data_IF_007231952260
#
_entry.id   IF_007231952260
#
_cell.length_a   1.000
_cell.length_b   1.000
_cell.length_c   1.000
_cell.angle_alpha   90.00
_cell.angle_beta   90.00
_cell.angle_gamma   90.00
#
_symmetry.space_group_name_H-M   'P 1'
#
loop_
_entity.id
_entity.type
_entity.pdbx_description
1 polymer ?
#
# COMPACT_ATOMS: atom_id res chain seq x y z
N UNK A 1 -8.88 -3.28 10.71
CA UNK A 1 -8.93 -3.24 8.97
C UNK A 1 -7.51 -4.19 8.68
N UNK A 2 -6.08 -3.59 9.09
CA UNK A 2 -4.68 -3.95 9.10
C UNK A 2 -4.38 -5.57 9.28
N UNK A 3 -5.05 -6.02 10.21
CA UNK A 3 -4.73 -7.11 10.74
C UNK A 3 -5.86 -8.35 10.03
N UNK A 4 -6.74 -7.84 9.61
CA UNK A 4 -7.77 -8.26 9.14
C UNK A 4 -7.68 -8.57 7.17
N UNK A 5 -6.93 -7.77 7.00
CA UNK A 5 -6.36 -7.92 5.43
C UNK A 5 -4.89 -9.22 5.64
N UNK A 6 -4.00 -8.56 6.59
CA UNK A 6 -3.09 -9.32 6.75
C UNK A 6 -3.28 -10.66 7.22
N UNK A 7 -4.45 -11.53 7.81
CA UNK A 7 -4.82 -12.81 8.06
C UNK A 7 -5.38 -13.62 6.65
N UNK A 8 -5.77 -12.59 5.24
CA UNK A 8 -5.63 -13.24 4.37
C UNK A 8 -4.78 -13.12 3.06
N UNK A 9 -3.67 -13.06 3.86
CA UNK A 9 -2.45 -12.96 2.67
C UNK A 9 -2.03 -14.28 2.76
N UNK A 10 -1.35 -14.61 1.48
CA UNK A 10 -0.50 -16.10 1.57
C UNK A 10 0.30 -16.38 2.96
N UNK A 11 0.55 -17.44 3.32
CA UNK A 11 1.44 -17.54 5.07
C UNK A 11 2.73 -17.13 4.49
N UNK A 12 3.30 -17.38 3.15
CA UNK A 12 4.57 -16.83 2.77
C UNK A 12 4.75 -15.35 2.80
N UNK A 13 4.13 -14.75 2.40
CA UNK A 13 3.64 -12.79 1.98
C UNK A 13 3.58 -12.93 4.38
N UNK A 14 3.15 -13.44 4.79
CA UNK A 14 2.94 -12.64 6.00
C UNK A 14 4.33 -13.01 7.04
N UNK A 15 5.09 -14.36 7.12
CA UNK A 15 6.32 -14.42 7.35
C UNK A 15 7.28 -13.44 6.71
N UNK A 16 7.48 -12.80 5.42
CA UNK A 16 8.09 -12.42 4.81
C UNK A 16 7.55 -10.77 5.45
N UNK A 17 6.39 -10.49 5.91
CA UNK A 17 6.64 -9.36 6.69
C UNK A 17 7.06 -9.24 7.79
N UNK A 18 7.67 -10.09 8.81
CA UNK A 18 8.20 -10.27 9.71
C UNK A 18 9.85 -10.65 9.49
N UNK A 19 9.88 -11.36 8.79
CA UNK A 19 11.78 -11.63 7.97
C UNK A 19 11.97 -10.30 7.51
N UNK A 20 11.61 -9.40 6.88
CA UNK A 20 12.02 -8.43 5.73
C UNK A 20 11.92 -7.01 6.89
N UNK A 21 13.30 -6.90 7.61
CA UNK A 21 13.24 -5.39 7.58
C UNK A 21 13.22 -4.10 6.64
N UNK A 22 11.88 -3.76 5.88
CA UNK A 22 11.44 -3.27 4.75
C UNK A 22 12.69 -1.42 4.32
N UNK A 23 13.11 -1.77 3.19
CA UNK A 23 14.42 -0.70 3.21
C UNK A 23 15.60 -0.46 3.80
N UNK A 24 15.84 -1.63 4.76
CA UNK A 24 17.12 -1.50 5.95
C UNK A 24 18.38 -1.86 5.22
N UNK A 25 19.46 -1.60 5.39
CA UNK A 25 20.77 -2.25 5.00
C UNK A 25 20.85 -3.69 5.65
N UNK A 26 21.00 -4.98 4.60
CA UNK A 26 20.85 -6.00 5.07
C UNK A 26 22.51 -6.78 4.69
N UNK A 27 23.13 -7.60 5.24
CA UNK A 27 24.05 -7.94 5.32
C UNK A 27 24.83 -8.97 3.76
N UNK A 28 23.88 -9.27 3.20
CA UNK A 28 23.58 -10.34 2.23
C UNK A 28 21.98 -11.01 2.00
N UNK A 29 22.22 -11.62 1.25
CA UNK A 29 20.71 -12.33 0.74
C UNK A 29 20.31 -13.43 1.21
N UNK A 30 21.58 -14.24 1.76
CA UNK A 30 21.74 -15.53 2.42
C UNK A 30 21.43 -15.17 3.89
N UNK A 31 21.55 -13.83 4.31
CA UNK A 31 20.88 -13.33 6.07
C UNK A 31 19.69 -13.04 5.72
N UNK A 32 18.43 -12.83 4.93
CA UNK A 32 17.45 -12.96 4.64
C UNK A 32 16.88 -14.22 4.68
N UNK A 33 17.30 -15.05 3.97
CA UNK A 33 16.56 -16.37 3.88
C UNK A 33 17.06 -17.08 4.96
N UNK A 34 17.72 -17.02 5.84
CA UNK A 34 17.80 -17.47 6.88
C UNK A 34 16.80 -16.28 7.97
N UNK A 35 16.63 -15.40 8.14
CA UNK A 35 15.32 -14.79 9.04
C UNK A 35 14.02 -15.72 8.23
N UNK A 36 13.70 -15.68 7.08
CA UNK A 36 12.61 -16.28 6.75
C UNK A 36 12.60 -17.30 7.47
N UNK A 37 13.60 -18.54 7.08
CA UNK A 37 13.40 -19.67 7.98
C UNK A 37 13.27 -19.64 8.96
N UNK A 38 14.01 -18.97 10.20
CA UNK A 38 13.64 -18.41 11.84
C UNK A 38 11.80 -18.30 11.95
N UNK A 39 11.48 -17.27 10.89
CA UNK A 39 10.14 -16.94 11.57
C UNK A 39 9.19 -18.36 10.70
N UNK A 40 9.42 -18.87 9.74
CA UNK A 40 8.71 -20.27 9.57
C UNK A 40 9.07 -20.94 10.68
N UNK A 41 10.26 -21.61 10.82
CA UNK A 41 10.29 -22.14 12.35
C UNK A 41 9.44 -21.95 13.18
N UNK A 42 9.57 -20.50 13.64
CA UNK A 42 9.09 -19.97 15.12
C UNK A 42 7.27 -19.90 15.07
N UNK A 43 6.82 -19.68 13.68
CA UNK A 43 5.21 -19.88 13.20
C UNK A 43 4.69 -20.99 12.68
N UNK A 44 5.48 -21.83 12.99
CA UNK A 44 5.26 -23.70 12.27
C UNK A 44 4.02 -23.94 11.76
N UNK A 45 3.64 -23.99 13.27
CA UNK A 45 2.24 -24.45 14.15
C UNK A 45 1.10 -23.32 14.51
N UNK A 46 1.14 -22.14 14.24
CA UNK A 46 0.95 -20.89 15.03
C UNK A 46 0.10 -20.07 13.83
N UNK A 47 -0.55 -18.97 14.25
CA UNK A 47 -1.30 -18.04 13.05
C UNK A 47 -0.01 -16.91 13.60
N UNK A 48 0.48 -16.72 12.28
CA UNK A 48 1.17 -15.35 12.39
C UNK A 48 0.27 -13.92 12.80
N UNK A 49 0.94 -13.59 13.96
CA UNK A 49 0.75 -12.23 13.88
C UNK A 49 0.78 -11.22 12.70
N UNK A 50 0.09 -9.94 12.56
CA UNK A 50 0.41 -9.03 11.93
C UNK A 50 1.74 -8.12 12.56
N UNK A 51 2.58 -7.20 12.24
CA UNK A 51 3.65 -7.20 12.66
C UNK A 51 3.04 -5.55 13.45
N UNK A 52 3.53 -5.15 14.19
CA UNK A 52 2.96 -3.45 14.74
C UNK A 52 3.88 -3.06 13.75
N UNK A 53 4.66 -2.53 13.27
CA UNK A 53 5.08 -2.25 11.99
C UNK A 53 4.67 -2.25 10.33
N UNK A 54 3.47 -3.34 10.15
CA UNK A 54 2.76 -3.86 9.14
C UNK A 54 1.47 -3.33 8.98
N UNK A 55 1.16 -2.55 8.30
CA UNK A 55 -0.32 -2.04 7.97
C UNK A 55 -0.74 -1.24 6.71
N UNK A 56 -2.04 -0.74 6.98
CA UNK A 56 -2.41 -0.04 5.33
C UNK A 56 -2.30 1.21 5.92
N UNK A 57 -2.30 2.08 4.74
CA UNK A 57 -2.28 4.03 5.09
C UNK A 57 -3.80 3.66 4.02
N UNK A 58 -4.58 5.08 4.47
CA UNK A 58 -5.74 5.57 3.42
C UNK A 58 -5.04 7.05 3.39
N UNK A 59 -5.38 7.22 1.97
CA UNK A 59 -5.37 8.46 1.72
C UNK A 59 -6.92 9.12 1.54
N UNK A 60 -6.82 10.39 2.31
CA UNK A 60 -8.41 10.74 1.92
C UNK A 60 -8.11 12.12 0.89
N UNK A 61 -8.27 11.92 -0.47
CA UNK A 61 -8.28 13.03 -0.87
C UNK A 61 -8.82 14.13 -1.24
N UNK A 62 -8.10 15.00 -1.06
CA UNK A 62 -8.52 16.71 -1.71
C UNK A 62 -9.10 17.04 -2.72
N UNK A 63 -8.14 16.06 -3.31
CA UNK A 63 -8.25 16.46 -4.92
C UNK A 63 -8.09 15.69 -5.95
N UNK A 64 -8.54 15.04 -7.25
CA UNK A 64 -8.84 14.14 -7.89
C UNK A 64 -8.75 14.58 -9.03
N UNK A 65 -8.18 14.36 -10.06
CA UNK A 65 -8.06 14.70 -11.52
C UNK A 65 -8.32 13.89 -12.54
N UNK A 66 -9.13 13.87 -13.33
CA UNK A 66 -9.49 13.15 -14.60
C UNK A 66 -9.09 13.76 -15.26
N UNK A 67 -7.74 13.07 -16.10
CA UNK A 67 -7.27 13.44 -17.11
C UNK A 67 -7.36 12.49 -18.71
N UNK A 68 -7.86 12.73 -19.87
CA UNK A 68 -8.27 12.12 -20.75
C UNK A 68 -7.40 12.54 -22.07
N UNK A 69 -6.84 11.88 -22.71
CA UNK A 69 -6.52 12.15 -23.66
C UNK A 69 -7.08 12.29 -24.92
N UNK A 70 -6.47 13.50 -25.55
CA UNK A 70 -7.71 13.45 -27.29
C UNK A 70 -6.75 13.94 -28.57
N UNK A 71 -7.23 13.45 -29.67
CA UNK A 71 -6.37 13.85 -30.71
C UNK A 71 -6.44 15.26 -30.57
N UNK A 72 -5.11 15.81 -31.24
CA UNK A 72 -5.23 17.34 -31.55
C UNK A 72 -4.91 18.57 -29.85
N UNK A 73 -4.40 17.82 -28.98
CA UNK A 73 -3.59 17.88 -27.74
C UNK A 73 -4.48 18.46 -26.70
N UNK A 74 -5.46 19.31 -27.38
CA UNK A 74 -6.85 19.63 -26.45
C UNK A 74 -7.52 18.29 -25.27
N UNK A 75 -6.59 17.91 -24.34
CA UNK A 75 -7.16 16.91 -23.27
C UNK A 75 -8.33 17.48 -22.52
N UNK A 76 -8.82 16.29 -22.27
CA UNK A 76 -9.85 16.56 -21.22
C UNK A 76 -9.05 16.61 -20.12
N UNK A 77 -9.39 17.55 -18.78
CA UNK A 77 -8.59 17.69 -17.70
C UNK A 77 -10.15 18.41 -16.80
N UNK A 78 -11.09 17.31 -15.65
CA UNK A 78 -11.60 17.53 -15.08
C UNK A 78 -11.29 17.36 -13.86
N UNK A 79 -11.46 18.29 -12.92
CA UNK A 79 -10.87 18.82 -11.31
C UNK A 79 -12.02 18.63 -10.46
N UNK A 80 -11.54 17.60 -9.58
CA UNK A 80 -12.81 17.63 -8.10
C UNK A 80 -11.78 17.91 -7.22
N UNK A 81 -12.45 19.16 -6.50
CA UNK A 81 -11.58 19.70 -5.13
C UNK A 81 -12.87 19.41 -4.14
N UNK A 82 -12.18 18.76 -2.82
CA UNK A 82 -13.04 18.78 -1.64
C UNK A 82 -13.25 20.39 -0.90
N UNK A 83 -15.03 20.66 -0.85
CA UNK A 83 -14.93 22.17 0.38
C UNK A 83 -15.38 21.45 0.84
N UNK A 84 -14.67 22.34 1.72
CA UNK A 84 -15.13 22.10 3.89
C UNK A 84 -16.79 22.29 3.56
N UNK A 85 -17.81 21.21 4.16
CA UNK A 85 -19.24 21.16 4.39
C UNK A 85 -19.76 21.16 3.14
N UNK A 86 -19.19 21.56 1.87
CA UNK A 86 -20.45 21.59 0.73
C UNK A 86 -19.91 20.52 -0.51
N UNK A 87 -18.82 19.42 -0.10
CA UNK A 87 -19.14 18.45 -0.94
C UNK A 87 -17.66 18.52 -1.74
N UNK A 88 -18.02 18.06 -2.90
CA UNK A 88 -17.06 18.41 -3.98
C UNK A 88 -17.29 19.39 -5.02
N UNK A 89 -16.28 20.17 -5.30
CA UNK A 89 -16.21 21.11 -6.48
C UNK A 89 -16.10 20.68 -7.72
N UNK A 90 -16.83 20.57 -8.55
CA UNK A 90 -15.87 20.06 -9.88
C UNK A 90 -15.79 21.53 -11.03
N UNK A 91 -14.41 21.49 -11.43
CA UNK A 91 -13.99 22.13 -12.41
C UNK A 91 -13.57 21.94 -13.60
N UNK A 92 -13.36 22.10 -15.00
CA UNK A 92 -12.52 21.73 -16.16
C UNK A 92 -11.08 22.75 -16.14
N UNK A 93 -10.42 22.13 -16.60
CA UNK A 93 -9.07 23.07 -16.54
C UNK A 93 -8.84 22.42 -17.94
N UNK A 94 -8.02 23.64 -18.67
CA UNK A 94 -7.20 23.49 -19.57
C UNK A 94 -6.12 22.16 -20.01
N UNK A 95 -5.87 21.75 -20.91
CA UNK A 95 -5.70 20.42 -21.27
C UNK A 95 -3.59 20.99 -20.98
#
# INVERSE_FOLDING_TARGET
ESQQYFRTRPRESQIGAWASPQSEVIESREALDQRTAEFEQLYYDREIDCPEHWGGYRLIPERIEFWKGRTGRLHDRILYEREPGAGWKISRLAP
#
